data_IF_942942353039
#
_entry.id   IF_942942353039
#
_cell.length_a   1.000
_cell.length_b   1.000
_cell.length_c   1.000
_cell.angle_alpha   90.00
_cell.angle_beta   90.00
_cell.angle_gamma   90.00
#
_symmetry.space_group_name_H-M   'P 1'
#
loop_
_entity.id
_entity.type
_entity.pdbx_description
1 polymer ?
#
# COMPACT_ATOMS: atom_id res chain seq x y z
N UNK A 1 17.06 -6.71 16.14
CA UNK A 1 16.30 -5.48 15.63
C UNK A 1 15.36 -6.17 14.89
N UNK A 2 16.02 -7.10 13.90
CA UNK A 2 14.74 -7.60 12.72
C UNK A 2 13.34 -8.23 12.97
N UNK A 3 13.34 -8.76 13.89
CA UNK A 3 11.90 -9.08 14.57
C UNK A 3 10.59 -8.08 14.47
N UNK A 4 11.17 -6.53 14.97
CA UNK A 4 10.02 -5.97 14.95
C UNK A 4 9.68 -4.81 14.15
N UNK A 5 10.00 -5.34 12.58
CA UNK A 5 9.68 -4.99 11.34
C UNK A 5 8.81 -5.56 10.49
N UNK A 6 7.91 -4.82 10.17
CA UNK A 6 7.00 -5.41 9.30
C UNK A 6 6.78 -4.59 7.63
N UNK A 7 7.50 -5.30 6.63
CA UNK A 7 7.49 -4.29 5.13
C UNK A 7 5.89 -4.51 4.90
N UNK A 8 5.66 -3.18 3.96
CA UNK A 8 4.21 -3.50 2.98
C UNK A 8 4.21 -2.53 2.18
N UNK A 9 3.61 -3.32 0.80
CA UNK A 9 3.44 -2.41 -0.11
C UNK A 9 2.38 -1.70 -0.70
N UNK A 10 2.29 -0.54 -1.20
CA UNK A 10 0.88 -0.56 -2.31
C UNK A 10 0.66 -0.93 -3.32
N UNK A 11 1.19 -1.78 -3.64
CA UNK A 11 0.53 -2.45 -5.02
C UNK A 11 0.44 -1.83 -6.23
N UNK A 12 1.10 -0.89 -6.43
CA UNK A 12 1.71 -0.09 -7.69
C UNK A 12 1.82 -0.98 -8.87
N UNK A 13 1.33 -0.67 -9.86
CA UNK A 13 1.90 -1.66 -11.23
C UNK A 13 2.99 -0.96 -12.04
N UNK A 14 3.38 0.36 -11.64
CA UNK A 14 3.67 1.14 -12.60
C UNK A 14 5.24 1.45 -12.25
N UNK A 15 5.60 0.48 -11.08
CA UNK A 15 6.74 0.35 -10.64
C UNK A 15 7.96 -0.21 -11.76
N UNK A 16 9.38 -0.17 -11.43
CA UNK A 16 10.65 -0.52 -12.65
C UNK A 16 10.45 -2.45 -11.50
N UNK A 17 10.45 -3.62 -12.44
CA UNK A 17 10.44 -4.92 -11.89
C UNK A 17 12.00 -5.13 -11.94
N UNK A 18 11.92 -6.09 -11.90
CA UNK A 18 13.58 -7.06 -11.82
C UNK A 18 14.21 -7.29 -10.09
N UNK A 19 12.96 -7.10 -9.47
CA UNK A 19 14.42 -7.13 -8.01
C UNK A 19 13.63 -8.32 -7.11
N UNK A 20 12.99 -9.06 -7.90
CA UNK A 20 12.78 -10.51 -6.99
C UNK A 20 13.69 -11.83 -7.35
N UNK A 21 13.42 -12.88 -6.66
CA UNK A 21 14.44 -13.47 -6.97
C UNK A 21 14.31 -14.97 -7.56
N UNK A 22 12.71 -14.73 -7.50
CA UNK A 22 11.92 -16.14 -8.23
C UNK A 22 11.69 -15.95 -9.43
N UNK A 23 12.38 -16.62 -10.54
CA UNK A 23 12.24 -17.02 -12.03
C UNK A 23 10.60 -16.26 -12.70
N UNK A 24 9.66 -16.75 -11.53
CA UNK A 24 8.13 -16.24 -12.06
C UNK A 24 7.58 -15.06 -12.03
N UNK A 25 8.39 -14.18 -11.30
CA UNK A 25 8.42 -12.77 -11.06
C UNK A 25 9.37 -12.00 -11.50
N UNK A 26 10.33 -11.96 -12.46
CA UNK A 26 11.35 -11.79 -13.19
C UNK A 26 11.41 -11.98 -14.57
N UNK A 27 10.66 -12.57 -14.86
CA UNK A 27 10.18 -13.42 -16.31
C UNK A 27 10.08 -12.30 -17.08
N UNK A 28 9.20 -11.51 -16.90
CA UNK A 28 8.87 -10.50 -17.60
C UNK A 28 9.89 -8.90 -17.46
N UNK A 29 10.57 -9.24 -16.34
CA UNK A 29 11.72 -8.00 -16.60
C UNK A 29 12.83 -8.57 -16.76
N UNK A 30 13.19 -9.28 -17.79
CA UNK A 30 14.29 -10.06 -18.76
C UNK A 30 15.43 -10.49 -17.31
N UNK A 31 15.45 -10.64 -16.42
CA UNK A 31 16.09 -10.96 -15.74
C UNK A 31 15.72 -10.29 -14.01
N UNK A 32 17.26 -10.47 -13.42
CA UNK A 32 17.26 -9.21 -11.94
C UNK A 32 18.26 -8.28 -12.16
N UNK A 33 17.50 -6.95 -11.95
CA UNK A 33 17.83 -5.80 -12.51
C UNK A 33 18.45 -5.32 -11.20
N UNK A 34 19.64 -5.08 -10.76
CA UNK A 34 20.69 -4.40 -9.94
C UNK A 34 20.19 -3.18 -9.51
N UNK A 35 20.30 -2.53 -9.94
CA UNK A 35 19.71 -0.76 -9.85
C UNK A 35 18.41 -0.59 -9.07
N UNK A 36 17.64 -1.51 -9.97
CA UNK A 36 16.57 -1.70 -8.98
C UNK A 36 16.14 -2.36 -7.81
N UNK A 37 16.66 -3.00 -7.46
CA UNK A 37 16.64 -3.60 -6.08
C UNK A 37 18.00 -2.78 -5.69
N UNK A 38 18.91 -2.51 -5.88
CA UNK A 38 19.40 -1.48 -4.49
C UNK A 38 19.12 -0.12 -4.29
N UNK A 39 17.98 0.43 -5.27
CA UNK A 39 17.49 1.67 -4.68
C UNK A 39 16.06 1.46 -4.04
N UNK A 40 15.73 0.33 -4.17
CA UNK A 40 14.41 -0.16 -3.26
C UNK A 40 14.94 -0.68 -2.24
N UNK A 41 15.80 -1.13 -2.00
CA UNK A 41 17.15 -1.64 -0.15
C UNK A 41 17.39 -0.05 -0.11
N UNK A 42 18.51 0.58 -0.63
CA UNK A 42 19.20 1.50 0.01
C UNK A 42 17.71 2.63 0.17
N UNK A 43 16.66 2.75 0.01
CA UNK A 43 15.60 3.89 0.16
C UNK A 43 14.85 3.10 1.16
N UNK A 44 14.44 1.87 1.39
CA UNK A 44 13.93 1.37 2.52
C UNK A 44 14.74 1.49 3.65
N UNK A 45 15.78 1.63 3.61
CA UNK A 45 17.17 1.15 4.63
C UNK A 45 17.32 2.80 5.08
N UNK A 46 17.20 3.80 4.54
CA UNK A 46 17.40 5.18 4.40
C UNK A 46 15.93 5.53 5.24
N UNK A 47 14.78 4.95 5.15
CA UNK A 47 13.67 5.59 5.94
C UNK A 47 13.78 5.17 6.92
N UNK A 48 13.94 4.04 6.99
CA UNK A 48 14.12 3.06 8.57
C UNK A 48 15.01 4.00 9.76
N UNK A 49 16.33 4.31 8.71
CA UNK A 49 17.02 5.04 9.36
C UNK A 49 16.55 6.47 10.23
N UNK A 50 16.57 6.93 9.28
CA UNK A 50 15.30 8.24 9.73
C UNK A 50 13.98 8.56 10.25
N UNK A 51 13.88 7.86 10.87
CA UNK A 51 12.51 7.59 11.23
C UNK A 51 12.50 7.28 12.75
N UNK A 52 13.75 6.92 13.43
CA UNK A 52 14.19 7.11 14.93
C UNK A 52 14.85 8.15 15.26
N UNK A 53 15.43 8.57 14.44
CA UNK A 53 16.31 10.30 14.03
C UNK A 53 15.74 11.24 14.98
N UNK A 54 14.00 11.03 13.89
CA UNK A 54 12.77 12.22 14.22
C UNK A 54 11.65 11.64 15.12
N UNK A 55 12.29 10.78 16.32
CA UNK A 55 11.30 10.13 17.16
C UNK A 55 10.50 11.58 18.19
N UNK A 56 9.28 12.00 18.12
CA UNK A 56 8.88 12.68 19.43
C UNK A 56 8.10 12.06 20.20
N UNK A 57 7.24 13.03 21.06
CA UNK A 57 6.59 12.70 22.00
C UNK A 57 5.31 12.86 20.93
N UNK A 58 3.92 12.66 20.91
CA UNK A 58 3.14 12.31 20.43
C UNK A 58 1.70 11.17 21.25
N UNK A 59 0.52 11.51 20.14
CA UNK A 59 0.15 10.39 20.75
C UNK A 59 -0.30 9.79 19.26
N UNK A 60 -1.38 8.84 19.15
CA UNK A 60 -1.76 8.13 17.95
C UNK A 60 -3.66 7.40 18.50
N UNK A 61 -4.19 7.87 16.73
CA UNK A 61 -5.28 8.04 16.88
C UNK A 61 -5.64 6.67 15.80
N UNK A 62 -6.93 5.81 16.17
CA UNK A 62 -7.21 5.37 15.12
C UNK A 62 -8.75 5.63 14.81
N UNK A 63 -9.15 5.38 13.41
CA UNK A 63 -10.83 5.54 12.99
C UNK A 63 -10.87 4.70 12.39
N UNK A 64 -12.35 4.46 12.24
CA UNK A 64 -12.51 3.72 10.86
C UNK A 64 -13.95 4.56 9.74
N UNK A 65 -14.20 4.05 8.46
CA UNK A 65 -15.03 5.01 7.61
C UNK A 65 -15.27 3.55 6.71
N UNK A 66 -16.87 4.14 6.74
CA UNK A 66 -17.09 3.69 4.94
C UNK A 66 -16.72 4.91 3.53
N UNK A 67 -15.60 3.75 2.53
CA UNK A 67 -15.53 4.45 1.18
C UNK A 67 -16.24 3.73 0.95
N UNK A 68 -17.03 4.11 -0.37
CA UNK A 68 -17.78 3.72 -1.27
C UNK A 68 -17.51 4.31 -2.58
N UNK A 69 -17.57 3.74 -3.67
CA UNK A 69 -16.86 4.01 -5.44
C UNK A 69 -15.44 3.80 -5.73
N UNK A 70 -14.64 3.36 -4.32
CA UNK A 70 -13.62 3.50 -4.85
C UNK A 70 -12.52 2.11 -5.26
N UNK A 71 -13.50 1.34 -5.72
CA UNK A 71 -13.25 -0.20 -6.49
C UNK A 71 -14.36 -0.95 -6.42
N UNK A 72 -14.22 -2.37 -7.37
CA UNK A 72 -15.19 -2.82 -7.64
C UNK A 72 -14.69 -4.29 -7.69
N UNK A 73 -14.92 -5.28 -7.70
CA UNK A 73 -14.48 -6.71 -7.36
C UNK A 73 -14.74 -7.07 -8.99
N UNK A 74 -13.58 -7.57 -8.82
CA UNK A 74 -13.06 -8.18 -10.35
C UNK A 74 -13.06 -9.96 -10.56
N UNK A 75 -13.62 -9.98 -9.79
CA UNK A 75 -14.12 -11.74 -10.00
C UNK A 75 -15.12 -12.14 -8.92
N UNK A 76 -16.22 -11.42 -9.53
CA UNK A 76 -17.88 -11.57 -8.81
C UNK A 76 -18.01 -12.99 -8.48
N UNK A 77 -18.42 -14.09 -9.89
CA UNK A 77 -18.76 -14.92 -10.03
C UNK A 77 -17.68 -16.14 -8.72
N UNK A 78 -16.46 -16.25 -8.85
CA UNK A 78 -15.79 -16.54 -7.94
C UNK A 78 -16.28 -15.99 -6.32
N UNK A 79 -16.52 -14.78 -6.05
CA UNK A 79 -16.95 -14.35 -4.93
C UNK A 79 -18.19 -15.38 -4.56
N UNK A 80 -19.44 -15.69 -5.63
CA UNK A 80 -20.94 -16.46 -5.29
C UNK A 80 -20.09 -17.84 -5.19
N UNK A 81 -19.31 -18.21 -4.98
CA UNK A 81 -18.55 -19.63 -4.65
C UNK A 81 -18.33 -19.56 -3.29
N UNK A 82 -17.96 -18.50 -2.40
CA UNK A 82 -18.26 -18.85 -0.60
C UNK A 82 -19.81 -19.09 -0.44
N UNK A 83 -19.94 -19.87 0.96
CA UNK A 83 -20.88 -20.59 1.13
C UNK A 83 -22.01 -18.89 1.46
N UNK A 84 -23.24 -19.36 1.26
CA UNK A 84 -24.34 -18.00 1.59
C UNK A 84 -24.95 -17.71 2.51
N UNK A 85 -24.27 -18.52 3.44
CA UNK A 85 -24.34 -18.38 5.08
C UNK A 85 -22.95 -17.00 5.64
N UNK A 86 -22.14 -17.29 4.61
CA UNK A 86 -21.22 -16.10 5.01
C UNK A 86 -21.25 -14.93 4.09
N UNK A 87 -21.19 -14.82 2.92
CA UNK A 87 -22.01 -14.00 2.13
C UNK A 87 -22.99 -12.93 2.86
N UNK A 88 -23.80 -13.46 3.51
CA UNK A 88 -24.85 -12.89 4.24
C UNK A 88 -24.78 -12.02 4.95
N UNK A 89 -23.18 -12.35 5.73
CA UNK A 89 -22.70 -11.09 7.19
C UNK A 89 -21.79 -9.98 6.41
N UNK A 90 -22.29 -9.93 4.46
CA UNK A 90 -21.24 -8.76 4.79
C UNK A 90 -22.76 -7.90 3.86
N UNK A 91 -22.09 -6.32 3.40
CA UNK A 91 -23.22 -5.92 2.63
C UNK A 91 -22.68 -5.43 1.14
N UNK A 92 -21.34 -6.13 1.13
CA UNK A 92 -21.17 -5.66 -0.48
C UNK A 92 -19.92 -6.78 -0.47
N UNK A 93 -19.79 -7.50 -2.03
CA UNK A 93 -18.81 -8.09 -2.55
C UNK A 93 -17.08 -7.26 -2.23
N UNK A 94 -17.10 -6.66 -1.73
CA UNK A 94 -15.89 -5.64 -1.95
C UNK A 94 -15.47 -5.13 -0.31
N UNK A 95 -14.43 -5.13 0.30
CA UNK A 95 -14.49 -4.14 1.54
C UNK A 95 -14.47 -3.14 1.40
N UNK A 96 -15.21 -2.36 2.25
CA UNK A 96 -15.85 -0.34 1.97
C UNK A 96 -14.83 0.48 3.29
N UNK A 97 -14.74 -0.80 4.11
CA UNK A 97 -13.92 -0.29 5.79
C UNK A 97 -12.64 0.57 5.52
N UNK A 98 -12.59 1.62 5.59
CA UNK A 98 -10.92 2.16 5.44
C UNK A 98 -10.13 1.97 7.17
N UNK A 99 -9.64 1.81 7.42
CA UNK A 99 -8.88 2.06 8.51
C UNK A 99 -7.80 3.26 8.45
N UNK A 100 -7.67 3.88 9.51
CA UNK A 100 -6.69 5.58 9.53
C UNK A 100 -5.40 5.04 10.68
N UNK A 101 -5.04 5.18 10.78
CA UNK A 101 -4.01 5.33 11.77
C UNK A 101 -2.98 6.65 11.93
N UNK A 102 -3.56 7.81 12.67
CA UNK A 102 -2.74 9.00 12.75
C UNK A 102 -2.24 9.12 13.92
N UNK A 103 -1.02 9.72 14.02
CA UNK A 103 0.24 10.00 14.32
C UNK A 103 -0.04 11.63 14.36
N UNK A 104 -0.02 11.91 15.84
CA UNK A 104 0.11 13.48 16.16
C UNK A 104 1.15 13.87 17.26
N UNK A 105 1.86 15.01 16.90
CA UNK A 105 3.00 15.36 17.90
C UNK A 105 1.88 16.61 18.81
N UNK A 106 2.75 16.65 20.00
CA UNK A 106 2.45 17.22 20.52
C UNK A 106 2.28 18.87 20.74
N UNK A 107 3.01 19.62 19.86
CA UNK A 107 3.37 20.59 19.37
C UNK A 107 3.20 20.68 17.98
N UNK A 108 3.32 20.28 17.58
CA UNK A 108 3.25 20.63 15.97
C UNK A 108 2.09 20.25 15.03
N UNK A 109 1.35 19.18 15.84
CA UNK A 109 0.08 18.77 15.40
C UNK A 109 0.05 17.36 14.91
N UNK A 110 -0.93 17.28 13.43
CA UNK A 110 -0.29 16.01 12.73
C UNK A 110 1.05 15.84 11.99
N UNK A 111 1.36 14.67 12.45
CA UNK A 111 2.82 14.24 11.75
C UNK A 111 3.18 13.53 10.64
N UNK A 112 1.93 12.48 10.81
CA UNK A 112 1.88 11.49 10.16
C UNK A 112 0.54 10.45 9.91
N UNK A 113 0.36 9.47 9.32
CA UNK A 113 -0.91 8.88 8.97
C UNK A 113 -0.24 7.16 8.28
N UNK A 114 -0.97 6.10 8.26
CA UNK A 114 -1.02 4.72 7.48
C UNK A 114 -2.45 4.56 7.38
N UNK A 115 -2.98 4.58 6.07
CA UNK A 115 -4.17 4.46 6.00
C UNK A 115 -4.24 2.71 5.10
N UNK A 116 -5.03 1.73 5.68
CA UNK A 116 -5.70 0.54 5.64
C UNK A 116 -6.70 0.58 4.50
N UNK A 117 -6.96 -0.02 3.46
CA UNK A 117 -7.63 0.23 2.61
C UNK A 117 -7.78 -0.74 1.10
N UNK A 118 -8.37 -2.00 0.64
CA UNK A 118 -8.60 -2.98 -0.30
C UNK A 118 -8.63 -2.35 -1.56
N UNK A 119 -7.65 -2.02 -2.67
CA UNK A 119 -7.89 -1.23 -4.00
C UNK A 119 -6.50 -2.05 -3.92
N UNK A 120 -6.51 -2.12 -5.30
CA UNK A 120 -5.69 -2.15 -6.89
C UNK A 120 -4.70 -0.85 -7.11
N UNK A 121 -3.66 -1.35 -6.64
CA UNK A 121 -2.81 0.35 -7.40
C UNK A 121 -2.62 -0.17 -8.74
N UNK A 122 -3.78 -0.20 -9.70
CA UNK A 122 -3.93 0.36 -11.34
C UNK A 122 -4.69 0.95 -11.94
N UNK A 123 -4.65 2.03 -11.45
CA UNK A 123 -5.21 3.06 -12.15
C UNK A 123 -4.36 3.46 -13.54
N UNK A 124 -3.31 3.03 -12.88
CA UNK A 124 -2.27 3.53 -14.37
C UNK A 124 -2.54 1.96 -15.45
N UNK A 125 -2.84 2.14 -16.32
CA UNK A 125 -2.82 0.93 -17.32
C UNK A 125 -1.63 0.34 -17.84
N UNK A 126 -1.94 -0.93 -18.50
CA UNK A 126 -0.28 -1.74 -18.90
C UNK A 126 0.37 -0.99 -20.05
N UNK A 127 -0.13 0.35 -20.38
CA UNK A 127 0.52 1.04 -21.81
C UNK A 127 1.06 2.04 -21.51
N UNK A 128 0.94 2.45 -20.11
CA UNK A 128 1.63 3.73 -19.41
C UNK A 128 2.98 3.42 -18.96
N UNK A 129 4.31 4.28 -19.52
CA UNK A 129 5.26 4.26 -19.27
C UNK A 129 5.99 5.11 -18.96
N UNK A 130 5.45 5.83 -17.78
CA UNK A 130 5.67 6.79 -16.68
C UNK A 130 5.90 5.72 -15.13
N UNK A 131 6.88 5.84 -14.37
CA UNK A 131 6.94 5.67 -13.26
C UNK A 131 6.04 6.06 -12.27
N UNK A 132 5.28 5.70 -11.03
CA UNK A 132 3.70 6.26 -10.36
C UNK A 132 4.15 5.59 -9.26
N UNK A 133 3.09 5.85 -8.05
CA UNK A 133 2.90 5.44 -7.21
C UNK A 133 1.38 4.73 -7.42
N UNK A 134 1.01 5.56 -8.08
CA UNK A 134 -0.42 4.97 -8.83
C UNK A 134 -1.59 5.73 -8.02
N UNK A 135 -2.58 5.33 -7.48
CA UNK A 135 -3.71 5.78 -6.94
C UNK A 135 -3.41 5.83 -5.59
N UNK A 136 -2.99 5.10 -4.37
CA UNK A 136 -2.44 4.89 -3.46
C UNK A 136 -1.15 5.93 -3.35
N UNK A 137 -0.22 6.22 -4.54
CA UNK A 137 0.36 7.14 -3.89
C UNK A 137 0.29 8.50 -4.54
N UNK A 138 -0.74 8.67 -5.33
CA UNK A 138 -1.37 10.12 -5.60
C UNK A 138 -2.24 10.48 -3.99
N UNK A 139 -2.75 9.66 -3.51
CA UNK A 139 -3.83 9.61 -1.88
C UNK A 139 -2.24 10.41 -1.11
N UNK A 140 -1.52 9.52 -0.89
CA UNK A 140 -0.11 9.78 -0.11
C UNK A 140 0.52 11.06 -0.30
N UNK A 141 0.65 11.25 -1.41
CA UNK A 141 1.18 13.02 -2.28
C UNK A 141 0.10 14.19 -2.06
N UNK A 142 -1.17 13.79 -2.10
CA UNK A 142 -2.45 14.64 -1.40
C UNK A 142 -2.24 15.03 0.07
N UNK A 143 -1.73 14.07 0.75
CA UNK A 143 -1.43 14.26 2.04
C UNK A 143 -0.53 14.50 2.56
N UNK A 144 0.59 14.62 2.01
CA UNK A 144 2.11 15.27 2.60
C UNK A 144 2.19 16.77 1.62
N UNK A 145 1.30 17.06 0.61
CA UNK A 145 1.42 18.31 -0.01
C UNK A 145 0.06 18.90 1.10
#
# INVERSE_FOLDING_TARGET
MLRKMLPLVAFTHAGPGGYLQYIIYIVTSLGFVRQSYDALVNGTEKSIIQAPENLRPGSIFINKGGLLDAGVNRSPSAYLNNPASERNKYKYNVDKEMTLIKFVDNEWGPVGAVNWFATHGTSMSRTNLLISGDNKGAVARFMED
#
